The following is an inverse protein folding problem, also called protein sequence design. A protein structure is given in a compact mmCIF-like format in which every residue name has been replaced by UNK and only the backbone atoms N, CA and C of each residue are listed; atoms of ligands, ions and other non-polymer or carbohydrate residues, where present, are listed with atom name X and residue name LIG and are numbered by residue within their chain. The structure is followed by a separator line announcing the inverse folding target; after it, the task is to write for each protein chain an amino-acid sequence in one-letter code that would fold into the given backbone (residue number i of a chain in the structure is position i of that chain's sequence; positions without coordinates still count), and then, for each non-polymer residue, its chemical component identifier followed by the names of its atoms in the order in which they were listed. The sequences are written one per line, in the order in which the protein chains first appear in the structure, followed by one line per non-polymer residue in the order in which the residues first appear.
data_IF_264392816584
#
_entry.id   IF_264392816584
#
_cell.length_a   1.000
_cell.length_b   1.000
_cell.length_c   1.000
_cell.angle_alpha   90.00
_cell.angle_beta   90.00
_cell.angle_gamma   90.00
#
_symmetry.space_group_name_H-M   'P 1'
#
loop_
_entity.id
_entity.type
_entity.pdbx_description
1 polymer ?
#
# COMPACT_ATOMS: atom_id res chain seq x y z
N UNK A 1 12.20 11.70 2.28
CA UNK A 1 11.31 11.25 2.18
C UNK A 1 10.92 9.61 2.72
N UNK A 2 9.64 9.25 3.66
CA UNK A 2 8.97 8.29 4.18
C UNK A 2 9.37 7.12 3.84
N UNK A 3 10.21 6.13 4.32
CA UNK A 3 10.72 5.07 3.69
C UNK A 3 9.21 4.13 4.14
N UNK A 4 9.13 3.74 2.70
CA UNK A 4 7.72 2.54 2.83
C UNK A 4 7.96 1.45 3.88
N UNK A 5 7.64 0.93 4.82
CA UNK A 5 7.92 0.25 5.91
C UNK A 5 6.65 -0.90 6.99
N UNK A 6 7.24 -1.49 6.76
CA UNK A 6 5.94 -2.70 7.46
C UNK A 6 5.35 -2.67 9.40
N UNK A 7 5.83 -1.15 9.79
CA UNK A 7 5.41 -0.64 10.73
C UNK A 7 4.03 -1.61 11.70
N UNK A 8 3.11 -0.84 10.79
CA UNK A 8 1.97 -0.92 11.22
C UNK A 8 1.39 -2.65 11.10
N UNK A 9 1.86 -2.68 10.46
CA UNK A 9 1.74 -4.65 10.26
C UNK A 9 2.32 -5.60 10.77
N UNK A 10 3.25 -5.25 10.81
CA UNK A 10 4.23 -5.65 12.24
C UNK A 10 3.66 -6.34 13.61
N UNK A 11 3.30 -4.55 13.86
CA UNK A 11 2.14 -4.56 15.33
C UNK A 11 0.91 -5.65 15.03
N UNK A 12 0.25 -5.62 14.16
CA UNK A 12 -1.64 -6.04 13.86
C UNK A 12 -0.71 -7.60 13.72
N UNK A 13 0.25 -7.98 13.04
CA UNK A 13 0.78 -9.05 13.49
C UNK A 13 1.45 -9.90 14.67
N UNK A 14 1.65 -8.71 15.91
CA UNK A 14 2.05 -9.34 17.22
C UNK A 14 0.81 -9.56 17.97
N UNK A 15 -0.39 -9.14 16.80
CA UNK A 15 -1.75 -8.97 17.72
C UNK A 15 -2.55 -10.59 17.45
N UNK A 16 -1.93 -11.06 16.09
CA UNK A 16 -1.94 -12.64 16.04
C UNK A 16 -3.16 -11.96 14.41
N UNK A 17 -3.05 -11.34 14.24
CA UNK A 17 -4.02 -11.14 12.67
C UNK A 17 -2.73 -11.70 11.84
N UNK A 18 -3.00 -12.67 10.93
CA UNK A 18 -2.47 -13.38 9.31
C UNK A 18 -2.63 -12.29 8.21
N UNK A 19 -4.18 -11.59 7.92
CA UNK A 19 -4.14 -10.90 6.75
C UNK A 19 -4.35 -9.81 7.04
N UNK A 20 -4.04 -8.94 6.74
CA UNK A 20 -3.37 -7.76 6.55
C UNK A 20 -3.49 -6.70 5.29
N UNK A 21 -4.38 -5.94 5.01
CA UNK A 21 -4.59 -5.19 3.83
C UNK A 21 -3.87 -3.91 3.81
N UNK A 22 -3.14 -3.40 3.38
CA UNK A 22 -2.85 -1.98 2.76
C UNK A 22 -3.76 -1.36 1.72
N UNK A 23 -4.52 -0.05 2.16
CA UNK A 23 -5.59 0.60 1.25
C UNK A 23 -4.97 1.70 0.77
N UNK A 24 -5.01 2.16 -0.58
CA UNK A 24 -5.27 3.60 -1.41
C UNK A 24 -5.92 3.84 -2.33
N UNK A 25 -6.26 5.09 -2.41
CA UNK A 25 -7.09 5.98 -3.75
C UNK A 25 -6.17 6.73 -4.52
N UNK A 26 -6.56 6.61 -5.36
CA UNK A 26 -6.24 7.28 -6.61
C UNK A 26 -8.06 8.42 -7.75
N UNK A 27 -7.18 9.68 -8.00
CA UNK A 27 -8.16 10.28 -8.26
C UNK A 27 -8.89 11.21 -7.59
N UNK A 28 -9.11 11.39 -6.48
CA UNK A 28 -9.66 12.80 -5.54
C UNK A 28 -9.53 13.76 -5.82
N UNK A 29 -8.19 14.17 -6.46
CA UNK A 29 -7.63 15.68 -7.16
C UNK A 29 -8.38 15.79 -8.83
N UNK A 30 -9.08 14.72 -9.45
CA UNK A 30 -9.28 14.83 -11.00
C UNK A 30 -10.41 15.66 -10.88
N UNK A 31 -10.14 16.98 -12.01
CA UNK A 31 -11.65 17.30 -12.12
C UNK A 31 -12.74 16.85 -12.77
N UNK A 32 -12.60 15.71 -12.88
CA UNK A 32 -13.31 14.15 -14.08
C UNK A 32 -12.70 13.18 -13.60
N UNK A 33 -13.63 12.33 -14.04
CA UNK A 33 -13.14 10.50 -13.61
C UNK A 33 -13.70 10.29 -12.09
N UNK A 34 -13.61 8.59 -11.93
CA UNK A 34 -14.25 8.14 -11.03
C UNK A 34 -13.37 8.28 -9.69
N UNK A 35 -13.39 8.18 -8.62
CA UNK A 35 -12.10 7.62 -7.54
C UNK A 35 -12.17 6.30 -7.57
N UNK A 36 -11.27 5.66 -7.19
CA UNK A 36 -10.88 4.50 -7.44
C UNK A 36 -9.98 4.41 -6.16
N UNK A 37 -10.40 3.11 -5.08
CA UNK A 37 -9.64 2.15 -4.35
C UNK A 37 -9.39 1.14 -4.13
N UNK A 38 -8.38 0.61 -3.82
CA UNK A 38 -7.91 -0.72 -3.59
C UNK A 38 -7.44 -1.12 -2.72
N UNK A 39 -7.33 -2.84 -2.42
CA UNK A 39 -6.68 -3.11 -1.20
C UNK A 39 -5.56 -4.51 -1.47
N UNK A 40 -4.68 -4.29 -0.65
CA UNK A 40 -3.61 -5.09 -1.28
C UNK A 40 -3.01 -6.23 -0.19
N UNK A 41 -2.99 -7.19 0.48
CA UNK A 41 -2.70 -8.04 1.07
C UNK A 41 -1.64 -8.75 0.54
N UNK A 42 -0.18 -8.55 1.56
CA UNK A 42 0.91 -9.03 1.37
C UNK A 42 1.51 -10.17 2.19
N UNK A 43 2.34 -11.06 1.28
CA UNK A 43 3.06 -11.53 2.57
C UNK A 43 4.01 -11.20 3.38
N UNK A 44 4.52 -11.79 4.60
CA UNK A 44 4.94 -11.63 5.63
C UNK A 44 6.58 -10.68 5.36
N UNK A 45 7.03 -11.35 4.28
CA UNK A 45 8.56 -11.05 4.01
C UNK A 45 8.62 -10.26 2.85
N UNK A 46 7.43 -10.08 1.97
CA UNK A 46 7.50 -9.33 1.08
C UNK A 46 8.21 -8.16 0.58
N UNK A 47 9.18 -7.98 -0.15
CA UNK A 47 10.07 -6.91 -0.71
C UNK A 47 10.21 -6.35 -1.42
N UNK A 48 9.56 -5.30 -1.86
CA UNK A 48 10.63 -5.56 -3.79
C UNK A 48 10.58 -4.14 -3.63
N UNK A 49 11.87 -3.63 -4.37
CA UNK A 49 13.22 -2.96 -4.29
C UNK A 49 12.47 -1.60 -5.10
N UNK A 50 11.51 -1.76 -6.17
CA UNK A 50 10.91 -0.84 -6.84
C UNK A 50 9.66 -0.29 -6.28
N UNK A 51 8.51 -0.63 -4.75
CA UNK A 51 7.24 -0.50 -5.02
C UNK A 51 7.68 0.50 -3.97
N UNK A 52 8.25 1.55 -4.28
CA UNK A 52 8.17 3.18 -3.07
C UNK A 52 7.51 3.73 -2.85
N UNK A 53 7.15 4.00 -4.51
CA UNK A 53 6.44 5.29 -5.25
C UNK A 53 6.00 4.85 -6.20
N UNK A 54 4.51 5.21 -6.17
CA UNK A 54 3.77 4.37 -7.65
C UNK A 54 3.49 5.80 -8.79
N UNK A 55 4.23 6.90 -8.08
CA UNK A 55 3.87 8.20 -8.97
C UNK A 55 5.32 8.07 -9.97
N UNK A 56 6.27 7.12 -10.25
CA UNK A 56 7.53 6.94 -11.23
C UNK A 56 7.40 6.10 -12.01
N UNK A 57 6.14 5.19 -12.21
CA UNK A 57 6.13 4.17 -12.87
C UNK A 57 5.81 4.73 -14.57
N UNK A 58 6.83 4.13 -15.52
CA UNK A 58 6.10 4.31 -16.62
C UNK A 58 4.79 3.29 -17.03
N UNK A 59 3.91 3.17 -18.03
CA UNK A 59 2.80 2.24 -18.29
C UNK A 59 3.01 1.02 -18.52
#
# INVERSE_FOLDING_TARGET
MRRCGFRHERRLRAFGYSAIAGIDEAGRGALAGPVVAAAAVLPEKFRHKRLNDSKQLLP
#
